data_IF_734291368554
#
_entry.id   IF_734291368554
#
_cell.length_a   1.000
_cell.length_b   1.000
_cell.length_c   1.000
_cell.angle_alpha   90.00
_cell.angle_beta   90.00
_cell.angle_gamma   90.00
#
_symmetry.space_group_name_H-M   'P 1'
#
loop_
_entity.id
_entity.type
_entity.pdbx_description
1 polymer ?
#
# COMPACT_ATOMS: atom_id res chain seq x y z
N UNK A 1 -15.77 -9.90 26.45
CA UNK A 1 -15.23 -10.30 25.79
C UNK A 1 -14.65 -8.86 25.12
N UNK A 2 -13.01 -8.91 25.02
CA UNK A 2 -12.41 -7.41 24.12
C UNK A 2 -12.12 -7.83 22.33
N UNK A 3 -12.66 -6.92 21.94
CA UNK A 3 -12.16 -6.95 20.73
C UNK A 3 -11.28 -6.14 19.95
N UNK A 4 -9.57 -6.72 19.09
CA UNK A 4 -8.82 -6.04 18.85
C UNK A 4 -8.88 -5.98 17.56
N UNK A 5 -8.61 -4.89 16.67
CA UNK A 5 -8.38 -5.05 15.35
C UNK A 5 -7.46 -3.67 14.88
N UNK A 6 -6.55 -4.19 13.74
CA UNK A 6 -5.67 -2.70 13.02
C UNK A 6 -6.64 -2.43 12.81
N UNK A 7 -5.98 -1.00 12.20
CA UNK A 7 -6.32 -0.18 11.45
C UNK A 7 -5.38 0.50 10.76
N UNK A 8 -4.84 0.96 9.69
CA UNK A 8 -3.63 1.54 8.77
C UNK A 8 -4.60 2.55 7.92
N UNK A 9 -4.46 3.60 8.34
CA UNK A 9 -4.40 4.64 7.63
C UNK A 9 -2.95 5.03 6.54
N UNK A 10 -3.17 5.26 5.26
CA UNK A 10 -2.10 5.35 4.19
C UNK A 10 -2.33 5.77 3.67
N UNK A 11 -1.95 7.18 3.58
CA UNK A 11 -2.02 8.78 3.35
C UNK A 11 -0.99 9.34 2.76
N UNK A 12 -1.01 10.03 1.45
CA UNK A 12 -0.30 11.10 0.67
C UNK A 12 -1.53 12.50 0.21
N UNK A 13 -0.20 13.39 0.44
CA UNK A 13 -0.87 14.63 0.12
C UNK A 13 -1.84 14.85 -1.47
N UNK A 14 -2.35 15.33 -2.20
CA UNK A 14 -2.61 15.13 -3.56
C UNK A 14 -1.57 16.46 -4.14
N UNK A 15 -0.89 17.01 -3.68
CA UNK A 15 -0.01 17.89 -4.17
C UNK A 15 1.73 17.25 -4.22
N UNK A 16 1.29 16.14 -3.94
CA UNK A 16 3.07 15.45 -3.84
C UNK A 16 3.61 15.55 -5.17
N UNK A 17 5.18 15.12 -5.15
CA UNK A 17 6.03 15.78 -6.20
C UNK A 17 6.00 13.56 -6.72
N UNK A 18 5.93 13.75 -8.09
CA UNK A 18 5.56 12.00 -8.42
C UNK A 18 6.80 11.68 -8.46
N UNK A 19 8.17 11.93 -8.36
CA UNK A 19 9.28 11.10 -7.71
C UNK A 19 9.03 10.86 -6.36
N UNK A 20 8.63 11.88 -5.25
CA UNK A 20 8.52 10.36 -4.06
C UNK A 20 6.85 9.72 -3.99
N UNK A 21 5.88 9.56 -4.75
CA UNK A 21 5.13 8.75 -4.86
C UNK A 21 6.02 7.53 -5.19
N UNK A 22 6.68 7.72 -6.26
CA UNK A 22 7.20 6.68 -6.92
C UNK A 22 8.35 5.96 -5.98
N UNK A 23 9.03 6.87 -5.00
CA UNK A 23 9.93 6.29 -4.23
C UNK A 23 9.22 5.62 -2.96
N UNK A 24 8.05 6.23 -2.07
CA UNK A 24 7.15 5.48 -1.29
C UNK A 24 6.72 3.50 -2.16
N UNK A 25 6.09 3.91 -3.28
CA UNK A 25 5.98 2.78 -3.39
C UNK A 25 6.72 1.96 -3.56
N UNK A 26 8.42 2.00 -4.12
CA UNK A 26 9.47 0.96 -4.11
C UNK A 26 9.94 0.50 -2.80
N UNK A 27 10.31 1.75 -1.77
CA UNK A 27 10.79 1.77 -0.61
C UNK A 27 9.29 0.77 0.53
N UNK A 28 8.23 1.53 0.29
CA UNK A 28 7.50 1.18 1.84
C UNK A 28 6.27 0.38 1.16
N UNK A 29 5.91 0.12 0.22
CA UNK A 29 5.03 -0.97 -0.12
C UNK A 29 5.20 -2.47 -0.14
N UNK A 30 5.82 -2.43 -0.69
CA UNK A 30 6.35 -4.07 -0.88
C UNK A 30 6.47 -4.95 0.75
N UNK A 31 6.72 -4.28 1.26
CA UNK A 31 7.04 -5.38 2.76
C UNK A 31 5.64 -5.36 3.10
N UNK A 32 4.96 -4.29 2.87
CA UNK A 32 3.59 -3.82 3.55
C UNK A 32 2.47 -4.96 2.89
N UNK A 33 2.54 -5.10 1.43
CA UNK A 33 1.64 -5.82 0.64
C UNK A 33 2.28 -7.76 0.82
N UNK A 34 3.58 -7.83 1.14
CA UNK A 34 3.82 -9.03 1.12
C UNK A 34 3.15 -9.59 2.32
N UNK A 35 3.39 -8.91 3.47
CA UNK A 35 3.09 -9.25 5.16
C UNK A 35 1.66 -9.15 5.03
N UNK A 36 0.76 -8.57 3.75
CA UNK A 36 -0.87 -9.12 3.56
C UNK A 36 -1.38 -10.31 3.04
N UNK A 37 -0.06 -10.70 2.19
CA UNK A 37 -0.33 -11.95 1.27
C UNK A 37 0.22 -13.55 2.47
N UNK A 38 1.05 -12.79 3.16
CA UNK A 38 1.82 -13.91 4.22
C UNK A 38 0.80 -13.94 5.50
N UNK A 39 -0.61 -13.55 5.63
CA UNK A 39 -1.42 -13.09 6.63
C UNK A 39 -2.86 -13.21 6.12
N UNK A 40 -3.15 -14.26 5.51
CA UNK A 40 -4.75 -14.04 4.15
C UNK A 40 -5.91 -13.56 5.10
N UNK A 41 -5.62 -14.96 6.43
CA UNK A 41 -6.58 -14.96 7.52
C UNK A 41 -7.10 -13.47 8.67
N UNK A 42 -5.73 -12.73 8.59
CA UNK A 42 -5.42 -11.52 9.62
C UNK A 42 -7.20 -10.63 9.16
N UNK A 43 -7.82 -10.15 10.51
CA UNK A 43 -8.48 -9.45 10.16
C UNK A 43 -7.62 -7.91 10.37
N UNK A 44 -7.76 -6.79 9.06
CA UNK A 44 -7.79 -5.06 9.35
C UNK A 44 -8.38 -4.86 8.19
N UNK A 45 -8.06 -3.36 9.14
CA UNK A 45 -9.32 -2.40 8.20
C UNK A 45 -7.89 -1.26 7.54
N UNK A 46 -7.85 -0.90 5.97
CA UNK A 46 -7.04 -0.58 5.73
C UNK A 46 -7.80 1.10 5.25
N UNK A 47 -7.30 2.00 5.31
CA UNK A 47 -8.26 3.57 5.11
C UNK A 47 -7.09 4.17 3.88
N UNK A 48 -7.26 4.78 2.51
CA UNK A 48 -6.59 5.15 1.86
C UNK A 48 -7.44 6.32 1.35
N UNK A 49 -6.78 7.62 1.15
CA UNK A 49 -7.77 8.72 0.82
C UNK A 49 -7.55 8.77 -0.70
N UNK A 50 -8.86 9.18 -1.20
CA UNK A 50 -8.73 9.49 -2.64
C UNK A 50 -7.91 9.67 -3.81
N UNK A 51 -7.07 10.60 -3.22
CA UNK A 51 -5.88 11.52 -3.80
C UNK A 51 -4.43 10.49 -3.85
N UNK A 52 -4.43 9.89 -3.49
CA UNK A 52 -3.76 9.12 -3.22
C UNK A 52 -3.46 7.98 -3.72
N UNK A 53 -5.03 7.20 -4.16
CA UNK A 53 -5.52 6.15 -5.39
C UNK A 53 -5.12 6.91 -6.12
N UNK A 54 -5.81 8.31 -6.97
CA UNK A 54 -5.93 8.71 -8.34
C UNK A 54 -4.04 9.12 -8.54
N UNK A 55 -2.91 9.38 -7.48
CA UNK A 55 -1.48 9.37 -7.84
C UNK A 55 -0.71 8.38 -7.71
N UNK A 56 -1.10 6.63 -7.46
CA UNK A 56 -0.83 5.45 -7.94
C UNK A 56 -1.16 5.27 -8.93
N UNK A 57 -2.63 5.54 -9.32
CA UNK A 57 -3.07 5.03 -11.09
C UNK A 57 -2.20 6.21 -11.55
N UNK A 58 -1.82 6.91 -11.42
CA UNK A 58 -1.18 7.94 -12.79
C UNK A 58 0.25 7.91 -12.42
N UNK A 59 0.84 7.49 -11.28
CA UNK A 59 2.44 7.63 -11.24
C UNK A 59 3.20 6.56 -10.61
N UNK A 60 2.22 5.37 -9.86
CA UNK A 60 2.99 4.14 -9.11
C UNK A 60 3.95 3.98 -10.79
N UNK A 61 5.08 3.40 -10.45
CA UNK A 61 5.90 2.53 -10.97
C UNK A 61 4.69 1.09 -11.65
N UNK A 62 4.93 0.42 -12.56
CA UNK A 62 4.31 -1.10 -12.94
C UNK A 62 5.03 -1.87 -11.45
N UNK A 63 3.87 -2.60 -11.29
CA UNK A 63 4.54 -3.21 -9.95
C UNK A 63 5.70 -4.28 -10.41
N UNK A 64 6.15 -4.55 -10.35
CA UNK A 64 7.10 -5.41 -10.24
C UNK A 64 6.71 -7.00 -10.61
N UNK A 65 6.91 -7.36 -11.49
CA UNK A 65 6.27 -8.89 -11.28
C UNK A 65 7.24 -9.82 -11.02
N UNK A 66 7.35 -9.66 -9.66
CA UNK A 66 7.97 -11.11 -8.96
C UNK A 66 7.26 -12.25 -9.46
N UNK A 67 8.50 -12.94 -10.28
CA UNK A 67 7.77 -14.63 -10.58
C UNK A 67 7.11 -14.53 -9.36
N UNK A 68 5.35 -15.67 -9.17
CA UNK A 68 5.21 -16.06 -8.56
C UNK A 68 5.96 -17.40 -8.03
N UNK A 69 7.07 -17.53 -7.09
CA UNK A 69 7.53 -18.57 -6.77
C UNK A 69 6.48 -19.99 -6.83
N UNK A 70 7.04 -20.74 -7.07
CA UNK A 70 5.98 -22.17 -7.43
C UNK A 70 5.84 -22.51 -6.63
#
# INVERSE_FOLDING_TARGET
>A
MKYVNFLFHIYQPPIQDHWIVAKIVEESYPPLTQAIRDFPDLPFTMNINLSLVEDLYEFAPAPCQHPRRP
#
